data_IF_470310997587
#
_entry.id   IF_470310997587
#
_cell.length_a   1.000
_cell.length_b   1.000
_cell.length_c   1.000
_cell.angle_alpha   90.00
_cell.angle_beta   90.00
_cell.angle_gamma   90.00
#
_symmetry.space_group_name_H-M   'P 1'
#
loop_
_entity.id
_entity.type
_entity.pdbx_description
1 polymer ?
#
# COMPACT_ATOMS: atom_id res chain seq x y z
N UNK A 1 20.07 13.90 8.44
CA UNK A 1 19.10 12.88 9.20
C UNK A 1 17.74 13.04 8.28
N UNK A 2 17.07 14.37 7.45
CA UNK A 2 15.93 14.38 7.14
C UNK A 2 15.80 14.02 5.58
N UNK A 3 17.19 13.57 5.10
CA UNK A 3 17.65 13.17 4.02
C UNK A 3 16.92 11.50 3.79
N UNK A 4 17.15 10.91 4.95
CA UNK A 4 16.88 9.33 4.91
C UNK A 4 15.34 9.13 4.92
N UNK A 5 13.95 10.08 5.17
CA UNK A 5 13.28 9.80 5.42
C UNK A 5 12.35 9.28 3.69
N UNK A 6 13.12 10.29 3.09
CA UNK A 6 12.29 9.75 1.57
C UNK A 6 12.75 8.29 1.23
N UNK A 7 13.88 8.11 1.22
CA UNK A 7 14.27 6.43 1.01
C UNK A 7 13.66 5.20 1.98
N UNK A 8 13.60 5.46 2.89
CA UNK A 8 12.65 4.84 3.97
C UNK A 8 11.16 5.01 3.42
N UNK A 9 10.87 5.70 3.46
CA UNK A 9 9.31 5.31 3.04
C UNK A 9 8.26 4.84 1.54
N UNK A 10 9.56 5.54 0.47
CA UNK A 10 9.55 4.90 -0.57
C UNK A 10 9.89 2.82 -0.55
N UNK A 11 10.57 2.83 0.08
CA UNK A 11 10.89 1.27 0.11
C UNK A 11 9.75 0.66 1.53
N UNK A 12 9.34 1.50 1.79
CA UNK A 12 8.42 1.18 2.55
C UNK A 12 6.84 0.69 1.97
N UNK A 13 6.86 1.63 0.73
CA UNK A 13 5.31 1.60 -0.04
C UNK A 13 5.84 0.28 -1.05
N UNK A 14 6.99 0.25 -1.35
CA UNK A 14 7.56 -0.76 -3.08
C UNK A 14 7.02 -2.20 -2.00
N UNK A 15 6.95 -2.41 -0.94
CA UNK A 15 7.36 -4.13 -0.18
C UNK A 15 6.01 -4.11 0.16
N UNK A 16 4.90 -3.19 0.65
CA UNK A 16 3.55 -3.83 0.76
C UNK A 16 2.66 -2.94 -0.90
N UNK A 17 3.34 -2.98 -1.26
CA UNK A 17 1.91 -2.61 -2.80
C UNK A 17 2.18 -3.32 -3.63
N UNK A 18 2.49 -4.54 -3.54
CA UNK A 18 1.85 -6.32 -4.00
C UNK A 18 0.72 -6.79 -2.92
N UNK A 19 1.41 -7.00 -2.20
CA UNK A 19 0.30 -8.46 -1.28
C UNK A 19 -0.51 -7.35 -0.98
N UNK A 20 -1.07 -5.75 -0.38
CA UNK A 20 -2.00 -4.80 -0.15
C UNK A 20 -2.84 -5.26 -1.40
N UNK A 21 -2.71 -4.68 -2.85
CA UNK A 21 -3.27 -4.65 -3.80
C UNK A 21 -3.83 -6.07 -4.22
N UNK A 22 -3.09 -7.65 -3.99
CA UNK A 22 -3.50 -8.80 -4.19
C UNK A 22 -4.80 -9.03 -3.49
N UNK A 23 -4.49 -8.51 -2.32
CA UNK A 23 -5.49 -8.85 -1.28
C UNK A 23 -6.88 -8.07 -1.30
N UNK A 24 -6.71 -7.00 -1.52
CA UNK A 24 -8.25 -5.97 -2.12
C UNK A 24 -8.67 -5.79 -3.15
N UNK A 25 -7.97 -6.83 -4.18
CA UNK A 25 -8.37 -6.74 -5.53
C UNK A 25 -9.19 -8.41 -5.23
N UNK A 26 -8.72 -9.52 -4.61
CA UNK A 26 -9.37 -10.50 -4.74
C UNK A 26 -10.65 -10.40 -3.83
N UNK A 27 -11.21 -9.76 -3.00
CA UNK A 27 -12.33 -9.40 -2.46
C UNK A 27 -12.74 -8.62 -2.92
N UNK A 28 -12.49 -7.68 -3.59
CA UNK A 28 -12.99 -6.56 -4.34
C UNK A 28 -13.93 -6.88 -5.63
N UNK A 29 -12.82 -7.91 -5.90
CA UNK A 29 -13.14 -8.66 -7.25
C UNK A 29 -14.60 -9.85 -6.98
N UNK A 30 -15.31 -10.65 -5.98
CA UNK A 30 -16.14 -11.26 -5.80
C UNK A 30 -17.29 -11.16 -5.79
N UNK A 31 -16.55 -9.62 -4.47
CA UNK A 31 -17.86 -8.23 -4.70
C UNK A 31 -18.99 -8.07 -5.10
N UNK A 32 -17.78 -7.19 -6.22
CA UNK A 32 -18.31 -6.75 -7.27
C UNK A 32 -18.94 -7.50 -8.26
N UNK A 33 -18.62 -9.08 -8.75
CA UNK A 33 -19.37 -9.71 -9.24
C UNK A 33 -20.30 -10.04 -8.78
N UNK A 34 -20.69 -10.51 -7.64
CA UNK A 34 -21.63 -11.25 -7.30
C UNK A 34 -22.80 -10.21 -7.01
N UNK A 35 -22.54 -8.85 -7.11
CA UNK A 35 -23.52 -7.71 -6.54
C UNK A 35 -23.59 -7.14 -7.99
N UNK A 36 -23.21 -6.87 -8.94
CA UNK A 36 -23.34 -6.66 -10.16
C UNK A 36 -23.98 -7.61 -10.85
N UNK A 37 -23.93 -8.80 -11.33
CA UNK A 37 -24.25 -9.83 -11.47
C UNK A 37 -26.00 -9.75 -10.97
N UNK A 38 -26.15 -9.41 -9.79
CA UNK A 38 -27.12 -9.61 -9.06
C UNK A 38 -28.29 -8.21 -9.59
N UNK A 39 -27.63 -7.18 -9.63
CA UNK A 39 -28.29 -6.22 -9.78
C UNK A 39 -28.75 -6.30 -11.36
N UNK A 40 -28.16 -6.41 -11.89
CA UNK A 40 -27.92 -6.51 -13.78
C UNK A 40 -28.66 -8.01 -14.12
N UNK A 41 -28.94 -8.85 -13.63
CA UNK A 41 -29.61 -9.74 -14.30
C UNK A 41 -30.77 -9.68 -15.19
N UNK A 42 -31.13 -8.72 -15.17
CA UNK A 42 -32.25 -8.74 -16.13
C UNK A 42 -32.65 -7.49 -16.77
N UNK A 43 -31.60 -6.58 -16.64
CA UNK A 43 -30.66 -5.45 -17.84
C UNK A 43 -30.44 -5.73 -19.37
N UNK A 44 -31.26 -5.41 -19.92
CA UNK A 44 -30.93 -5.47 -21.46
C UNK A 44 -29.59 -5.27 -21.97
N UNK A 45 -28.90 -4.07 -21.45
CA UNK A 45 -27.61 -3.18 -21.53
C UNK A 45 -26.63 -3.49 -20.99
N UNK A 46 -25.73 -4.21 -21.67
CA UNK A 46 -24.65 -4.58 -21.24
C UNK A 46 -23.45 -3.52 -20.72
N UNK A 47 -23.60 -2.16 -21.00
CA UNK A 47 -23.19 -0.87 -21.17
C UNK A 47 -23.37 -0.90 -19.91
N UNK A 48 -24.27 -0.51 -19.31
CA UNK A 48 -24.53 -0.06 -18.20
C UNK A 48 -23.82 -1.18 -16.77
N UNK A 49 -24.04 -2.24 -16.94
CA UNK A 49 -23.53 -3.54 -16.22
C UNK A 49 -21.74 -3.08 -16.28
N UNK A 50 -21.00 -3.03 -17.36
CA UNK A 50 -19.83 -2.46 -17.26
C UNK A 50 -19.65 -0.93 -17.13
N UNK A 51 -20.34 -0.01 -16.94
CA UNK A 51 -20.09 0.82 -15.87
C UNK A 51 -20.25 1.28 -14.94
N UNK A 52 -21.38 0.64 -14.38
CA UNK A 52 -21.82 0.00 -12.95
C UNK A 52 -20.76 -1.14 -12.62
N UNK A 53 -20.17 -2.01 -13.06
CA UNK A 53 -19.32 -3.05 -13.11
C UNK A 53 -17.52 -2.12 -12.17
N UNK A 54 -17.29 -1.12 -13.47
CA UNK A 54 -15.79 -0.48 -13.25
C UNK A 54 -15.56 0.34 -12.19
N UNK A 55 -17.15 1.22 -11.91
CA UNK A 55 -17.01 2.38 -10.63
C UNK A 55 -17.05 1.50 -9.69
N UNK A 56 -18.10 0.63 -9.26
CA UNK A 56 -17.86 -0.06 -8.27
C UNK A 56 -16.37 -0.85 -8.10
N UNK A 57 -15.73 -1.54 -8.19
CA UNK A 57 -14.61 -2.42 -8.65
C UNK A 57 -13.79 -1.50 -8.13
N UNK A 58 -13.59 -0.05 -8.72
CA UNK A 58 -12.60 0.84 -8.29
C UNK A 58 -12.66 1.36 -6.91
N UNK A 59 -13.83 1.66 -6.84
CA UNK A 59 -14.05 2.20 -5.33
C UNK A 59 -13.90 1.47 -4.30
N UNK A 60 -14.36 0.37 -4.09
CA UNK A 60 -14.47 -1.09 -3.08
C UNK A 60 -12.92 -1.61 -3.40
N UNK A 61 -12.23 -1.16 -4.48
CA UNK A 61 -10.50 -2.26 -4.36
C UNK A 61 -9.74 -0.67 -3.52
N UNK A 62 -10.42 0.43 -3.93
CA UNK A 62 -9.83 1.81 -3.07
C UNK A 62 -9.68 1.96 -1.80
N UNK A 63 -10.93 1.43 -1.72
CA UNK A 63 -11.08 1.33 0.07
C UNK A 63 -10.57 -0.10 0.81
N UNK A 64 -11.09 -1.14 0.29
CA UNK A 64 -10.08 -2.48 0.76
C UNK A 64 -8.74 -2.00 0.97
N UNK A 65 -7.97 -1.60 0.01
CA UNK A 65 -6.58 -1.03 -0.28
C UNK A 65 -5.95 -0.36 1.24
N UNK A 66 -6.96 1.13 1.57
CA UNK A 66 -6.65 1.70 2.13
C UNK A 66 -6.91 1.03 3.71
N UNK A 67 -7.83 0.14 4.06
CA UNK A 67 -7.89 -0.38 5.34
C UNK A 67 -6.90 -1.52 5.30
N UNK A 68 -6.61 -2.12 4.38
CA UNK A 68 -5.35 -3.42 4.47
C UNK A 68 -3.90 -2.90 4.36
N UNK A 69 -3.88 -1.53 3.87
CA UNK A 69 -2.13 -0.49 3.98
C UNK A 69 -2.02 0.11 5.40
N UNK A 70 -2.84 0.48 5.89
CA UNK A 70 -3.16 1.38 6.75
C UNK A 70 -2.06 1.20 8.09
N UNK A 71 -2.26 0.44 8.92
CA UNK A 71 -1.48 -0.21 10.18
C UNK A 71 0.11 -0.77 9.58
N UNK A 72 0.07 -1.79 8.73
CA UNK A 72 0.79 -2.33 8.34
C UNK A 72 2.10 -1.32 7.52
N UNK A 73 2.00 -0.13 7.02
CA UNK A 73 2.54 0.64 6.35
C UNK A 73 2.92 1.78 7.63
N UNK A 74 2.14 1.71 8.40
CA UNK A 74 2.67 2.91 9.33
C UNK A 74 4.08 1.67 10.25
N UNK A 75 3.55 0.45 10.33
CA UNK A 75 4.57 -0.31 11.30
C UNK A 75 6.29 -0.16 10.35
N UNK A 76 5.72 -0.62 9.26
CA UNK A 76 7.11 -0.19 8.03
C UNK A 76 8.14 1.14 7.89
N UNK A 77 7.19 1.53 7.83
CA UNK A 77 7.62 3.11 7.94
C UNK A 77 8.35 3.44 9.26
N UNK A 78 7.83 3.38 10.51
CA UNK A 78 8.53 3.12 11.33
C UNK A 78 10.03 2.10 11.94
N UNK A 79 9.64 1.28 11.30
CA UNK A 79 11.17 0.18 11.17
C UNK A 79 11.88 0.63 10.25
N UNK A 80 11.97 0.87 8.94
CA UNK A 80 12.95 1.42 8.13
C UNK A 80 12.91 2.89 8.69
N UNK A 81 12.82 3.65 8.99
CA UNK A 81 13.29 4.77 9.40
C UNK A 81 14.34 4.65 10.72
N UNK A 82 13.84 3.76 11.75
CA UNK A 82 14.62 3.57 12.83
C UNK A 82 15.55 2.88 12.94
N UNK A 83 15.51 2.19 12.04
CA UNK A 83 16.89 1.83 11.22
C UNK A 83 18.19 2.37 10.17
N UNK A 84 17.34 3.17 9.45
CA UNK A 84 18.40 4.20 8.67
C UNK A 84 18.79 5.19 9.41
N UNK A 85 18.20 5.84 10.95
CA UNK A 85 18.58 7.25 11.86
C UNK A 85 19.65 5.96 12.57
N UNK A 86 19.54 4.71 12.72
CA UNK A 86 20.78 4.15 13.93
C UNK A 86 22.00 3.77 12.85
N UNK A 87 21.91 3.19 11.77
CA UNK A 87 22.99 3.44 11.22
C UNK A 87 23.80 4.37 10.85
N UNK A 88 23.03 5.40 10.27
CA UNK A 88 23.39 7.08 9.78
C UNK A 88 24.28 7.18 11.30
N UNK A 89 24.23 7.46 12.77
CA UNK A 89 24.03 7.48 13.75
C UNK A 89 25.74 6.78 14.15
N UNK A 90 25.73 5.33 13.63
CA UNK A 90 26.88 4.70 14.46
C UNK A 90 27.69 4.95 13.39
N UNK A 91 27.63 5.22 11.71
CA UNK A 91 28.87 5.36 10.86
C UNK A 91 29.39 6.90 11.72
N UNK A 92 28.21 7.80 11.70
CA UNK A 92 29.29 9.30 11.99
C UNK A 92 29.62 8.86 13.72
N UNK A 93 29.55 7.72 14.56
CA UNK A 93 30.98 7.81 15.90
C UNK A 93 31.79 6.52 15.58
N UNK A 94 31.75 6.30 14.42
CA UNK A 94 33.03 5.38 14.06
C UNK A 94 33.90 6.17 13.02
N UNK A 95 33.65 7.12 12.18
CA UNK A 95 34.19 8.18 11.61
C UNK A 95 34.91 8.98 12.81
N UNK A 96 34.38 9.87 13.75
CA UNK A 96 35.00 10.58 14.73
C UNK A 96 36.13 9.91 15.40
N UNK A 97 35.91 8.08 16.25
CA UNK A 97 36.94 7.61 16.65
C UNK A 97 37.88 7.62 15.81
N UNK A 98 38.06 7.11 14.30
CA UNK A 98 39.06 7.08 13.32
C UNK A 98 39.98 8.60 13.44
N UNK A 99 39.23 9.70 13.33
CA UNK A 99 40.04 10.77 13.39
C UNK A 99 40.86 11.34 15.06
N UNK A 100 40.69 10.62 15.94
CA UNK A 100 41.16 10.83 17.11
C UNK A 100 41.95 10.25 17.13
N UNK A 101 42.46 9.22 16.34
CA UNK A 101 43.36 8.00 16.09
C UNK A 101 44.85 8.63 15.17
#
# INVERSE_FOLDING_TARGET
MKHHVRPALTQAIKELIGPVAERALKIAMIVTETLVRKDFALDPDENNMKKAAFHMMRAMTAGMAMITCRDPLAGTMMSLLQQSFTNSLRTSNTELVSAVD
#
